data_IF_406878163042
#
_entry.id   IF_406878163042
#
_cell.length_a   1.000
_cell.length_b   1.000
_cell.length_c   1.000
_cell.angle_alpha   90.00
_cell.angle_beta   90.00
_cell.angle_gamma   90.00
#
_symmetry.space_group_name_H-M   'P 1'
#
loop_
_entity.id
_entity.type
_entity.pdbx_description
1 polymer ?
#
# COMPACT_ATOMS: atom_id res chain seq x y z
N UNK A 1 -51.86 -0.15 -29.50
CA UNK A 1 -51.13 -0.67 -30.53
C UNK A 1 -49.59 -1.43 -29.85
N UNK A 2 -49.40 -2.71 -28.83
CA UNK A 2 -47.87 -2.91 -28.27
C UNK A 2 -47.32 -3.39 -28.86
N UNK A 3 -46.62 -2.14 -29.47
CA UNK A 3 -45.41 -2.74 -31.03
C UNK A 3 -44.43 -3.69 -29.89
N UNK A 4 -44.71 -5.00 -30.31
CA UNK A 4 -44.02 -5.87 -29.83
C UNK A 4 -42.57 -6.44 -31.02
N UNK A 5 -41.73 -5.49 -30.51
CA UNK A 5 -40.43 -5.05 -31.16
C UNK A 5 -40.00 -6.50 -29.85
N UNK A 6 -38.95 -7.42 -30.53
CA UNK A 6 -38.37 -7.95 -30.57
C UNK A 6 -36.73 -7.23 -30.11
N UNK A 7 -36.75 -7.08 -28.61
CA UNK A 7 -36.30 -5.97 -27.98
C UNK A 7 -35.15 -7.18 -27.29
N UNK A 8 -33.92 -7.12 -27.90
CA UNK A 8 -32.49 -8.03 -27.25
C UNK A 8 -31.97 -7.81 -25.33
N UNK A 9 -32.01 -8.58 -24.75
CA UNK A 9 -31.52 -8.28 -22.85
C UNK A 9 -30.72 -7.15 -23.13
N UNK A 10 -29.23 -6.97 -24.62
CA UNK A 10 -28.51 -6.20 -24.50
C UNK A 10 -28.88 -4.94 -25.09
N UNK A 11 -29.96 -4.39 -25.29
CA UNK A 11 -31.13 -3.23 -25.65
C UNK A 11 -31.31 -2.50 -24.70
N UNK A 12 -32.28 -3.49 -23.82
CA UNK A 12 -32.59 -2.91 -22.14
C UNK A 12 -31.58 -2.38 -21.62
N UNK A 13 -30.60 -3.45 -21.22
CA UNK A 13 -28.84 -3.34 -20.33
C UNK A 13 -28.82 -1.62 -21.03
N UNK A 14 -28.43 -1.19 -22.47
CA UNK A 14 -27.95 -0.25 -22.89
C UNK A 14 -28.92 0.88 -22.50
N UNK A 15 -30.42 0.83 -22.63
CA UNK A 15 -30.99 1.86 -21.47
C UNK A 15 -31.02 2.04 -20.52
N UNK A 16 -30.54 0.65 -19.87
CA UNK A 16 -30.16 0.88 -18.40
C UNK A 16 -29.01 1.66 -17.93
N UNK A 17 -28.47 1.74 -18.83
CA UNK A 17 -26.78 2.19 -18.65
C UNK A 17 -27.54 4.02 -19.31
N UNK A 18 -27.39 3.90 -19.92
CA UNK A 18 -27.72 5.69 -20.74
C UNK A 18 -28.52 6.26 -19.63
N UNK A 19 -29.62 5.44 -18.86
CA UNK A 19 -30.86 6.54 -18.03
C UNK A 19 -29.66 6.44 -17.09
N UNK A 20 -28.89 5.31 -16.49
CA UNK A 20 -27.78 5.22 -14.78
C UNK A 20 -27.14 6.55 -15.33
N UNK A 21 -26.42 6.83 -16.28
CA UNK A 21 -25.89 7.43 -16.62
C UNK A 21 -26.66 9.43 -16.38
N UNK A 22 -27.42 9.34 -17.00
CA UNK A 22 -28.38 10.64 -16.75
C UNK A 22 -28.83 10.22 -15.40
N UNK A 23 -29.11 9.85 -14.68
CA UNK A 23 -29.42 9.99 -12.99
C UNK A 23 -27.79 9.98 -12.12
N UNK A 24 -26.99 9.55 -12.70
CA UNK A 24 -25.57 9.91 -12.07
C UNK A 24 -25.62 8.68 -11.14
N UNK A 25 -26.18 7.42 -11.34
CA UNK A 25 -25.99 6.41 -10.37
C UNK A 25 -25.10 5.71 -10.86
N UNK A 26 -23.52 5.90 -10.25
CA UNK A 26 -22.19 5.68 -10.66
C UNK A 26 -21.81 3.71 -10.54
N UNK A 27 -22.28 3.24 -9.53
CA UNK A 27 -22.63 1.79 -9.25
C UNK A 27 -23.38 1.32 -10.27
N UNK A 28 -24.37 1.21 -11.14
CA UNK A 28 -25.04 1.08 -11.85
C UNK A 28 -24.39 1.43 -13.22
N UNK A 29 -23.91 2.47 -13.56
CA UNK A 29 -22.92 2.75 -14.92
C UNK A 29 -21.82 1.83 -14.80
N UNK A 30 -20.94 1.58 -13.75
CA UNK A 30 -20.13 0.59 -14.01
C UNK A 30 -20.17 -1.13 -14.18
N UNK A 31 -21.69 -0.76 -13.13
CA UNK A 31 -22.12 -2.48 -13.59
C UNK A 31 -22.49 -3.07 -15.16
N UNK A 32 -23.25 -2.10 -15.62
CA UNK A 32 -23.99 -1.99 -17.08
C UNK A 32 -23.33 -2.04 -17.60
N UNK A 33 -22.08 -0.81 -18.09
CA UNK A 33 -21.38 -1.02 -19.01
C UNK A 33 -20.53 -2.10 -19.03
N UNK A 34 -20.01 -2.70 -17.84
CA UNK A 34 -19.08 -4.09 -17.77
C UNK A 34 -20.02 -4.95 -18.11
N UNK A 35 -21.00 -5.48 -18.20
CA UNK A 35 -22.35 -6.33 -18.93
C UNK A 35 -22.04 -6.38 -19.80
N UNK A 36 -22.28 -4.59 -20.40
CA UNK A 36 -22.12 -4.69 -22.34
C UNK A 36 -20.57 -4.61 -22.88
N UNK A 37 -19.88 -4.92 -22.13
CA UNK A 37 -18.52 -5.72 -22.48
C UNK A 37 -17.74 -3.66 -23.01
N UNK A 38 -17.90 -2.73 -22.49
CA UNK A 38 -17.37 -1.06 -22.87
C UNK A 38 -16.29 -1.67 -22.20
N UNK A 39 -15.19 -0.94 -23.51
CA UNK A 39 -14.10 -0.33 -23.17
C UNK A 39 -13.52 0.93 -23.22
N UNK A 40 -12.99 1.81 -22.33
CA UNK A 40 -12.33 2.87 -22.08
C UNK A 40 -11.29 3.09 -23.66
N UNK A 41 -11.96 4.06 -24.54
CA UNK A 41 -10.71 4.59 -25.56
C UNK A 41 -9.69 4.36 -25.39
N UNK A 42 -9.45 5.15 -24.05
CA UNK A 42 -7.58 5.27 -24.02
C UNK A 42 -7.00 4.32 -23.06
N UNK A 43 -7.62 2.99 -23.10
CA UNK A 43 -7.04 2.28 -21.78
C UNK A 43 -5.34 1.62 -22.34
N UNK A 44 -5.31 1.41 -23.54
CA UNK A 44 -4.25 0.73 -24.27
C UNK A 44 -3.25 1.49 -23.96
N UNK A 45 -3.59 2.87 -24.70
CA UNK A 45 -2.61 3.58 -24.79
C UNK A 45 -1.81 4.62 -23.01
N UNK A 46 -3.34 4.24 -22.17
CA UNK A 46 -2.74 4.65 -20.89
C UNK A 46 -1.37 3.36 -20.08
N UNK A 47 -2.03 2.18 -20.88
CA UNK A 47 -1.25 0.72 -20.17
C UNK A 47 0.38 1.31 -20.60
N UNK A 48 0.20 1.80 -21.83
CA UNK A 48 1.28 2.17 -23.02
C UNK A 48 2.35 3.37 -21.93
N UNK A 49 1.50 4.16 -21.51
CA UNK A 49 1.94 5.58 -20.76
C UNK A 49 2.83 4.92 -19.48
N UNK A 50 2.37 4.34 -19.07
CA UNK A 50 3.26 3.97 -17.64
C UNK A 50 4.31 3.08 -17.79
N UNK A 51 4.13 2.20 -18.52
CA UNK A 51 4.87 1.34 -19.56
C UNK A 51 6.06 2.01 -19.76
N UNK A 52 6.15 2.80 -20.31
CA UNK A 52 7.64 3.91 -20.78
C UNK A 52 7.86 4.72 -20.26
N UNK A 53 7.26 4.65 -18.54
CA UNK A 53 8.26 5.42 -17.54
C UNK A 53 8.28 4.48 -16.77
N UNK A 54 8.39 3.03 -16.99
CA UNK A 54 9.08 2.07 -16.33
C UNK A 54 8.14 1.91 -14.93
N UNK A 55 7.19 1.62 -15.41
CA UNK A 55 5.86 1.00 -14.81
C UNK A 55 5.21 0.06 -14.98
N UNK A 56 5.41 -0.93 -14.15
CA UNK A 56 4.91 -2.36 -14.54
C UNK A 56 3.53 -2.03 -14.26
N UNK A 57 2.47 -2.79 -14.30
CA UNK A 57 1.31 -3.03 -14.08
C UNK A 57 0.67 -4.63 -13.55
N UNK A 58 0.25 -4.47 -12.32
CA UNK A 58 -0.65 -6.30 -12.34
C UNK A 58 -2.34 -5.77 -12.11
N UNK A 59 -3.03 -6.98 -12.72
CA UNK A 59 -4.67 -6.72 -12.68
C UNK A 59 -4.90 -8.05 -11.70
N UNK A 60 -5.65 -7.60 -11.25
CA UNK A 60 -6.26 -8.72 -10.14
C UNK A 60 -5.85 -9.03 -9.47
N UNK A 61 -6.19 -10.16 -7.86
CA UNK A 61 -5.21 -9.90 -6.63
C UNK A 61 -4.56 -10.92 -6.39
N UNK A 62 -3.21 -10.58 -5.70
CA UNK A 62 -2.24 -11.61 -4.93
C UNK A 62 -2.73 -12.69 -3.66
N UNK A 63 -2.55 -13.64 -3.62
CA UNK A 63 -1.52 -14.56 -4.26
C UNK A 63 -2.30 -15.20 -5.79
N UNK A 64 -3.41 -15.59 -5.74
CA UNK A 64 -3.98 -16.35 -6.99
C UNK A 64 -5.26 -15.51 -7.52
N UNK A 65 -4.66 -15.29 -8.91
CA UNK A 65 -5.47 -14.52 -10.14
C UNK A 65 -4.61 -12.84 -10.10
N UNK A 66 -3.71 -13.00 -9.76
CA UNK A 66 -2.89 -11.70 -10.27
C UNK A 66 -1.88 -11.98 -11.44
N UNK A 67 -2.00 -11.01 -12.53
CA UNK A 67 -1.52 -11.08 -13.83
C UNK A 67 -0.43 -9.72 -13.83
N UNK A 68 0.71 -9.98 -14.36
CA UNK A 68 1.46 -8.78 -14.63
C UNK A 68 1.37 -8.33 -15.92
N UNK A 69 1.78 -7.24 -16.12
CA UNK A 69 1.52 -6.65 -17.91
C UNK A 69 2.71 -5.53 -17.58
N UNK A 70 4.13 -6.38 -18.42
CA UNK A 70 5.14 -6.09 -18.36
C UNK A 70 5.53 -5.32 -20.38
N UNK A 71 4.48 -5.70 -20.43
CA UNK A 71 5.06 -5.02 -22.49
C UNK A 71 3.19 -4.32 -22.38
N UNK A 72 3.49 -3.33 -23.74
CA UNK A 72 1.94 -2.74 -24.33
C UNK A 72 1.59 -3.79 -24.33
N UNK A 73 0.49 -4.19 -24.70
CA UNK A 73 -0.97 -4.98 -25.34
C UNK A 73 -2.03 -4.47 -26.01
N UNK A 74 -2.41 -4.94 -27.14
CA UNK A 74 -3.57 -4.65 -27.56
C UNK A 74 -5.06 -4.48 -26.82
N UNK A 75 -5.98 -3.30 -26.93
CA UNK A 75 -7.16 -3.24 -26.55
C UNK A 75 -8.06 -4.43 -25.90
N UNK A 76 -8.07 -5.58 -26.98
CA UNK A 76 -8.58 -6.74 -27.18
C UNK A 76 -8.08 -7.64 -25.45
N UNK A 77 -6.36 -7.71 -25.60
CA UNK A 77 -5.85 -8.63 -24.77
C UNK A 77 -5.93 -8.56 -23.52
N UNK A 78 -5.83 -6.37 -23.33
CA UNK A 78 -5.91 -6.10 -21.94
C UNK A 78 -7.43 -6.47 -21.49
N UNK A 79 -8.55 -6.70 -22.20
CA UNK A 79 -9.98 -6.72 -21.72
C UNK A 79 -10.07 -7.98 -21.01
N UNK A 80 -9.43 -8.48 -22.04
CA UNK A 80 -9.21 -10.46 -21.73
C UNK A 80 -8.68 -10.53 -20.39
N UNK A 81 -8.01 -9.90 -20.27
CA UNK A 81 -6.89 -10.02 -18.78
C UNK A 81 -7.82 -9.59 -17.90
N UNK A 82 -8.06 -8.22 -17.71
CA UNK A 82 -9.08 -7.82 -16.80
C UNK A 82 -10.66 -8.87 -16.52
N UNK A 83 -10.89 -9.40 -17.83
CA UNK A 83 -11.90 -10.18 -17.49
C UNK A 83 -12.42 -11.44 -16.64
N UNK A 84 -11.00 -11.88 -17.17
CA UNK A 84 -10.41 -13.86 -16.42
C UNK A 84 -10.09 -13.04 -14.86
N UNK A 85 -9.44 -11.71 -14.96
CA UNK A 85 -9.32 -11.62 -13.06
C UNK A 85 -10.77 -11.25 -12.28
N UNK A 86 -11.23 -10.55 -13.07
CA UNK A 86 -12.39 -10.88 -12.20
C UNK A 86 -14.16 -11.11 -12.93
N UNK A 87 -13.66 -12.19 -13.43
CA UNK A 87 -14.97 -13.05 -13.78
C UNK A 87 -16.45 -13.32 -13.34
N UNK A 88 -16.28 -12.91 -11.74
CA UNK A 88 -18.04 -12.99 -11.09
C UNK A 88 -18.27 -11.54 -10.89
N UNK A 89 -17.48 -10.22 -11.25
CA UNK A 89 -17.13 -9.22 -10.66
C UNK A 89 -17.01 -7.86 -12.07
N UNK A 90 -17.91 -7.77 -12.71
CA UNK A 90 -17.83 -6.71 -14.14
C UNK A 90 -18.25 -5.06 -13.13
N UNK A 91 -18.03 -5.30 -12.17
CA UNK A 91 -18.24 -3.63 -11.57
C UNK A 91 -16.78 -3.07 -11.32
N UNK A 92 -15.84 -4.51 -10.66
CA UNK A 92 -14.39 -4.05 -10.42
C UNK A 92 -13.53 -4.04 -11.92
N UNK A 93 -14.17 -4.80 -12.99
CA UNK A 93 -13.47 -5.14 -13.76
C UNK A 93 -13.62 -3.59 -14.40
N UNK A 94 -15.47 -2.90 -14.40
CA UNK A 94 -14.64 -1.29 -15.38
C UNK A 94 -13.69 -0.37 -13.99
N UNK A 95 -14.15 -0.57 -12.82
CA UNK A 95 -13.32 0.25 -12.01
C UNK A 95 -11.59 -0.01 -12.01
N UNK A 96 -11.48 -1.00 -12.55
CA UNK A 96 -9.87 -1.52 -12.77
C UNK A 96 -9.86 -0.52 -14.27
N UNK A 97 -10.65 -0.35 -15.02
CA UNK A 97 -10.34 -0.11 -16.31
C UNK A 97 -9.84 1.93 -16.19
N UNK A 98 -11.05 1.93 -15.15
CA UNK A 98 -11.20 3.70 -15.01
C UNK A 98 -9.44 3.89 -14.02
N UNK A 99 -9.00 2.92 -12.96
CA UNK A 99 -8.20 3.04 -12.49
C UNK A 99 -6.62 3.75 -13.21
N UNK A 100 -6.36 2.74 -13.77
CA UNK A 100 -5.31 3.01 -15.39
C UNK A 100 -5.60 3.77 -15.69
N UNK A 101 -6.47 4.32 -16.43
CA UNK A 101 -6.76 5.71 -17.04
C UNK A 101 -6.20 6.96 -15.92
N UNK A 102 -6.78 6.81 -15.02
CA UNK A 102 -6.24 7.77 -13.64
C UNK A 102 -5.09 7.94 -13.63
N UNK A 103 -4.58 6.76 -13.38
CA UNK A 103 -2.98 6.54 -13.14
C UNK A 103 -1.73 6.74 -14.00
N UNK A 104 -2.51 6.58 -15.49
CA UNK A 104 -1.93 6.80 -16.73
C UNK A 104 -2.10 8.75 -16.38
N UNK A 105 -3.13 9.58 -16.40
CA UNK A 105 -3.02 10.70 -16.08
C UNK A 105 -2.10 11.12 -15.05
N UNK A 106 -2.09 10.64 -13.93
CA UNK A 106 -1.24 11.10 -13.08
C UNK A 106 0.31 11.24 -13.02
N UNK A 107 0.84 10.14 -13.64
CA UNK A 107 2.24 9.73 -14.19
C UNK A 107 2.82 10.78 -15.28
N UNK A 108 1.62 11.39 -15.89
CA UNK A 108 2.09 12.46 -16.79
C UNK A 108 1.98 13.75 -16.31
N UNK A 109 0.99 14.04 -15.17
CA UNK A 109 1.05 15.33 -14.70
C UNK A 109 1.80 15.78 -13.39
N UNK A 110 1.83 14.67 -12.51
CA UNK A 110 2.22 14.70 -11.17
C UNK A 110 3.58 13.42 -11.08
N UNK A 111 4.86 12.85 -11.68
CA UNK A 111 5.60 11.92 -11.66
C UNK A 111 6.11 11.83 -10.66
N UNK A 112 6.12 12.97 -9.72
CA UNK A 112 6.53 12.60 -8.25
C UNK A 112 5.22 11.38 -7.34
N UNK A 113 4.54 11.39 -8.13
CA UNK A 113 3.43 9.97 -6.92
C UNK A 113 4.29 9.15 -7.11
N UNK A 114 5.10 8.71 -7.94
CA UNK A 114 5.09 7.17 -8.29
C UNK A 114 6.64 7.00 -8.27
N UNK A 115 7.78 8.28 -7.38
CA UNK A 115 8.84 7.65 -7.36
C UNK A 115 8.99 6.55 -6.50
N UNK A 116 9.99 5.96 -6.93
CA UNK A 116 10.69 4.51 -6.15
C UNK A 116 9.56 3.59 -6.41
N UNK A 117 7.92 3.54 -6.99
CA UNK A 117 7.52 2.62 -7.34
C UNK A 117 7.64 1.90 -8.34
N UNK A 118 8.37 0.44 -8.86
CA UNK A 118 8.35 -0.43 -10.26
C UNK A 118 6.90 -0.34 -10.50
N UNK A 119 6.26 -1.08 -9.96
CA UNK A 119 5.36 -1.91 -10.13
C UNK A 119 3.70 -1.58 -9.59
N UNK A 120 2.58 -0.74 -10.25
CA UNK A 120 1.33 -0.74 -9.53
C UNK A 120 0.40 -1.80 -9.59
N UNK A 121 0.09 -2.42 -7.94
CA UNK A 121 -0.95 -3.49 -8.29
C UNK A 121 -1.84 -3.08 -8.27
N UNK A 122 -2.71 -2.82 -9.29
CA UNK A 122 -3.76 -2.20 -9.12
C UNK A 122 -5.33 -2.89 -8.81
N UNK A 123 -5.03 -3.98 -8.47
CA UNK A 123 -5.90 -4.41 -7.14
C UNK A 123 -5.79 -4.19 -5.63
N UNK A 124 -4.54 -3.97 -5.27
CA UNK A 124 -4.62 -3.89 -3.71
C UNK A 124 -4.88 -2.56 -3.62
N UNK A 125 -4.67 -1.52 -4.95
CA UNK A 125 -5.09 -0.13 -4.85
C UNK A 125 -6.56 0.08 -4.40
N UNK A 126 -7.03 -0.47 -5.08
CA UNK A 126 -8.82 -1.08 -5.04
C UNK A 126 -8.88 -1.47 -3.84
N UNK A 127 -8.38 -2.18 -3.30
CA UNK A 127 -8.56 -2.64 -1.56
C UNK A 127 -8.32 -1.57 -0.66
N UNK A 128 -7.45 -1.01 -0.51
CA UNK A 128 -6.50 -0.13 0.18
C UNK A 128 -7.74 1.28 0.05
N UNK A 129 -8.06 1.33 -1.18
CA UNK A 129 -9.03 2.94 -1.32
C UNK A 129 -10.35 2.20 -0.72
N UNK A 130 -10.90 1.24 -0.77
CA UNK A 130 -12.29 0.67 0.15
C UNK A 130 -12.13 0.38 1.40
N UNK A 131 -10.70 0.20 2.15
CA UNK A 131 -10.32 0.14 3.44
C UNK A 131 -10.31 1.47 4.17
N UNK A 132 -9.79 2.23 3.13
CA UNK A 132 -10.23 3.86 3.31
C UNK A 132 -11.40 4.39 4.07
N UNK A 133 -12.05 3.97 2.87
CA UNK A 133 -13.49 4.30 3.00
C UNK A 133 -14.34 3.89 4.33
N UNK A 134 -13.84 2.61 4.37
CA UNK A 134 -14.58 1.70 5.45
C UNK A 134 -13.83 2.26 6.68
N UNK A 135 -12.95 2.61 6.82
CA UNK A 135 -12.36 3.50 7.84
C UNK A 135 -12.97 4.49 8.28
N UNK A 136 -12.96 5.32 7.24
CA UNK A 136 -13.55 6.99 7.32
C UNK A 136 -14.96 7.11 7.65
N UNK A 137 -15.96 5.79 7.44
CA UNK A 137 -17.31 5.97 7.08
C UNK A 137 -17.62 5.46 8.21
N UNK A 138 -16.47 4.41 8.65
CA UNK A 138 -16.72 3.49 10.11
C UNK A 138 -17.80 2.40 9.91
N UNK A 139 -17.62 1.94 8.57
CA UNK A 139 -18.67 0.61 7.52
C UNK A 139 -18.40 -0.52 7.92
N UNK A 140 -18.82 -1.47 7.39
CA UNK A 140 -18.19 -2.73 7.08
C UNK A 140 -17.13 -2.92 5.60
N UNK A 141 -16.82 -3.62 5.27
CA UNK A 141 -15.75 -4.22 4.16
C UNK A 141 -16.81 -3.99 2.93
N UNK A 142 -18.23 -4.61 2.97
CA UNK A 142 -19.12 -4.72 2.02
C UNK A 142 -19.76 -3.14 1.27
N UNK A 143 -20.21 -2.63 2.69
CA UNK A 143 -20.87 -0.93 2.88
C UNK A 143 -19.82 -0.31 1.98
N UNK A 144 -18.44 -0.49 2.65
CA UNK A 144 -17.38 0.06 1.82
C UNK A 144 -16.97 -0.13 0.39
N UNK A 145 -17.26 -1.27 -0.39
CA UNK A 145 -17.18 -1.46 -1.42
C UNK A 145 -18.33 -1.08 -2.40
N UNK A 146 -19.44 -1.13 -1.81
CA UNK A 146 -20.40 -0.69 -2.71
C UNK A 146 -20.19 1.23 -2.68
N UNK A 147 -19.58 1.60 -1.59
CA UNK A 147 -19.56 3.29 -1.40
C UNK A 147 -18.57 3.96 -2.60
N UNK A 148 -17.49 2.72 -3.01
CA UNK A 148 -16.48 2.90 -3.30
C UNK A 148 -17.12 3.03 -5.04
N UNK A 149 -17.84 1.80 -5.65
CA UNK A 149 -18.56 1.64 -6.68
C UNK A 149 -19.75 2.37 -6.68
N UNK A 150 -20.09 3.46 -5.82
CA UNK A 150 -20.83 4.69 -5.96
C UNK A 150 -20.36 6.21 -6.31
N UNK A 151 -18.83 5.93 -6.29
CA UNK A 151 -18.42 7.07 -6.32
C UNK A 151 -18.13 7.93 -7.50
N UNK A 152 -18.52 8.99 -8.39
CA UNK A 152 -18.58 9.48 -9.05
C UNK A 152 -16.77 10.02 -9.58
N UNK A 153 -16.51 9.96 -11.03
CA UNK A 153 -15.43 10.27 -11.40
C UNK A 153 -14.21 11.05 -11.30
N UNK A 154 -15.01 12.26 -10.48
CA UNK A 154 -14.32 13.03 -9.56
C UNK A 154 -14.06 12.33 -8.58
N UNK A 155 -15.13 11.83 -7.76
CA UNK A 155 -14.65 11.69 -5.91
C UNK A 155 -13.62 10.41 -6.25
N UNK A 156 -13.50 9.59 -7.16
CA UNK A 156 -13.29 8.14 -7.96
C UNK A 156 -11.53 8.55 -7.42
N UNK A 157 -11.03 9.76 -8.58
CA UNK A 157 -9.72 10.36 -9.06
C UNK A 157 -9.28 11.17 -7.68
N UNK A 158 -10.26 11.58 -7.49
CA UNK A 158 -9.35 12.63 -5.96
C UNK A 158 -9.24 11.58 -4.66
N UNK A 159 -10.17 10.56 -4.55
CA UNK A 159 -9.51 9.40 -3.86
C UNK A 159 -8.49 8.65 -4.14
N UNK A 160 -8.20 8.35 -5.35
CA UNK A 160 -7.16 7.72 -5.23
C UNK A 160 -5.76 8.57 -5.54
N UNK A 161 -5.79 10.03 -6.16
CA UNK A 161 -4.52 10.81 -5.53
C UNK A 161 -4.18 11.11 -3.85
N UNK A 162 -4.90 10.83 -3.14
CA UNK A 162 -5.20 10.86 -1.68
C UNK A 162 -4.12 9.38 -1.40
N UNK A 163 -4.50 8.79 -1.81
CA UNK A 163 -3.97 7.18 -1.71
C UNK A 163 -2.33 7.43 -1.84
N UNK A 164 -2.24 7.94 -3.21
CA UNK A 164 -0.98 8.00 -3.78
C UNK A 164 -0.05 9.53 -3.21
N UNK A 165 -0.73 10.65 -2.74
CA UNK A 165 0.29 11.60 -2.12
C UNK A 165 0.76 10.78 -0.85
N UNK A 166 -0.06 10.21 -0.12
CA UNK A 166 0.09 9.88 1.40
C UNK A 166 -0.44 10.59 2.43
N UNK A 167 -0.75 11.86 1.66
CA UNK A 167 -1.33 12.93 2.93
C UNK A 167 -2.63 12.55 3.36
N UNK A 168 -2.35 13.23 4.86
CA UNK A 168 -4.06 12.84 5.45
C UNK A 168 -5.10 13.42 5.04
N UNK A 169 -6.20 12.88 4.94
CA UNK A 169 -7.51 13.58 4.41
C UNK A 169 -8.78 13.27 5.25
N UNK A 170 -9.76 13.90 5.13
CA UNK A 170 -11.11 13.25 5.42
C UNK A 170 -12.02 13.36 4.78
N UNK A 171 -12.94 11.91 4.58
CA UNK A 171 -13.91 11.70 4.21
C UNK A 171 -15.45 12.05 5.20
N UNK A 172 -16.04 12.93 4.13
CA UNK A 172 -17.36 13.31 4.88
C UNK A 172 -18.18 12.64 4.29
N UNK A 173 -19.02 11.61 4.85
CA UNK A 173 -20.55 11.59 4.38
C UNK A 173 -21.67 12.58 4.68
N UNK A 174 -22.36 13.14 3.63
CA UNK A 174 -23.82 14.03 3.84
C UNK A 174 -24.75 12.92 3.83
N UNK A 175 -25.73 13.37 5.09
CA UNK A 175 -26.96 12.93 4.81
C UNK A 175 -27.81 11.81 3.78
N UNK A 176 -26.97 12.14 2.78
CA UNK A 176 -27.59 11.85 1.38
C UNK A 176 -27.10 10.40 0.62
N UNK A 177 -26.00 9.83 1.29
CA UNK A 177 -25.07 8.95 0.61
C UNK A 177 -24.18 9.35 -0.42
N UNK A 178 -23.90 10.72 -0.33
CA UNK A 178 -22.70 11.36 -1.22
C UNK A 178 -21.56 11.77 -0.22
N UNK A 179 -20.42 11.29 -0.53
CA UNK A 179 -19.07 11.09 -0.32
C UNK A 179 -17.84 12.25 -0.61
N UNK A 180 -17.97 13.76 0.21
CA UNK A 180 -17.24 14.42 0.28
C UNK A 180 -16.22 14.09 0.61
N UNK A 181 -14.44 14.30 -0.14
CA UNK A 181 -13.36 14.10 0.07
C UNK A 181 -12.71 15.75 0.59
N UNK A 182 -11.89 15.81 1.68
CA UNK A 182 -11.45 17.18 1.26
C UNK A 182 -10.05 16.90 2.29
N UNK A 183 -9.32 17.45 1.50
CA UNK A 183 -7.38 18.33 1.90
C UNK A 183 -7.66 18.38 3.31
N UNK A 184 -7.13 18.05 4.32
CA UNK A 184 -6.26 18.19 5.78
C UNK A 184 -5.68 19.07 5.64
N UNK A 185 -5.82 20.59 5.60
CA UNK A 185 -5.21 21.77 5.03
C UNK A 185 -4.36 22.21 6.49
N UNK A 186 -4.85 21.76 7.75
CA UNK A 186 -4.49 21.94 8.66
C UNK A 186 -3.10 21.82 9.02
N UNK A 187 -1.86 21.36 8.40
CA UNK A 187 -0.88 20.86 8.84
C UNK A 187 0.57 21.04 8.36
N UNK A 188 0.15 22.47 7.38
CA UNK A 188 0.77 22.95 6.55
C UNK A 188 1.51 24.33 7.03
N UNK A 189 1.09 24.43 7.96
CA UNK A 189 1.30 26.16 8.71
C UNK A 189 1.77 25.99 9.74
N UNK A 190 2.54 25.08 10.85
CA UNK A 190 3.23 25.64 12.02
C UNK A 190 4.86 26.45 11.49
N UNK A 191 4.68 27.79 11.32
CA UNK A 191 5.92 28.37 11.77
C UNK A 191 5.59 29.81 11.23
N UNK A 192 6.10 30.79 11.93
CA UNK A 192 5.54 32.09 11.83
C UNK A 192 4.71 32.46 13.15
N UNK A 193 4.35 32.73 14.25
CA UNK A 193 3.57 33.65 15.02
C UNK A 193 3.07 34.71 14.38
N UNK A 194 1.97 35.31 14.39
CA UNK A 194 1.38 36.56 14.74
C UNK A 194 0.24 36.44 15.33
N UNK A 195 -0.31 37.28 16.96
CA UNK A 195 -1.05 37.35 17.60
C UNK A 195 -2.10 38.54 17.31
N UNK A 196 -2.97 38.01 17.08
CA UNK A 196 -4.44 39.03 16.64
C UNK A 196 -5.39 38.38 17.15
N UNK A 197 -5.99 39.46 18.62
CA UNK A 197 -6.97 38.66 19.05
C UNK A 197 -8.14 39.66 18.76
N UNK A 198 -9.13 38.64 17.90
CA UNK A 198 -10.66 39.70 17.54
C UNK A 198 -11.38 39.36 16.11
N UNK A 199 -12.17 37.49 16.28
CA UNK A 199 -13.41 37.44 15.99
C UNK A 199 -13.91 36.71 16.58
N UNK A 200 -14.82 37.04 17.81
CA UNK A 200 -15.87 35.76 18.20
C UNK A 200 -16.57 35.12 17.25
N UNK A 201 -15.96 34.22 17.12
CA UNK A 201 -17.00 33.22 16.09
C UNK A 201 -16.89 31.15 16.85
N UNK A 202 -17.65 31.00 17.49
CA UNK A 202 -18.07 29.76 18.17
C UNK A 202 -17.82 28.82 16.98
N UNK A 203 -16.79 28.41 16.47
CA UNK A 203 -16.30 27.15 16.06
C UNK A 203 -16.87 25.94 17.40
N UNK A 204 -17.79 25.18 17.14
CA UNK A 204 -18.46 24.53 17.66
C UNK A 204 -16.96 23.28 17.74
N UNK A 205 -15.88 23.45 18.13
CA UNK A 205 -14.96 22.03 17.98
C UNK A 205 -14.83 20.96 18.66
N UNK A 206 -15.71 20.40 17.73
CA UNK A 206 -16.01 18.51 17.45
C UNK A 206 -14.28 18.30 17.32
N UNK A 207 -13.52 18.64 18.70
CA UNK A 207 -12.14 18.01 18.89
C UNK A 207 -12.27 16.24 19.02
N UNK A 208 -12.44 15.88 17.88
CA UNK A 208 -12.20 14.62 17.41
C UNK A 208 -10.35 14.72 17.85
N UNK A 209 -10.42 14.10 18.84
CA UNK A 209 -9.03 13.45 19.72
C UNK A 209 -8.76 12.25 18.75
N UNK A 210 -7.59 12.67 17.66
CA UNK A 210 -7.24 11.64 16.40
C UNK A 210 -6.52 10.65 17.42
N UNK A 211 -7.69 9.52 17.02
CA UNK A 211 -6.87 8.11 17.71
C UNK A 211 -5.63 7.83 16.71
N UNK A 212 -4.73 7.98 17.69
CA UNK A 212 -3.33 7.73 17.16
C UNK A 212 -3.15 6.42 16.80
N UNK A 213 -4.29 5.21 17.53
CA UNK A 213 -4.22 3.98 17.52
C UNK A 213 -4.22 3.76 15.77
N UNK A 214 -3.46 2.93 15.43
CA UNK A 214 -3.12 2.15 13.82
C UNK A 214 -3.06 3.40 12.49
N UNK A 215 -2.41 4.36 12.83
CA UNK A 215 -1.94 5.47 12.11
C UNK A 215 -0.73 4.30 11.49
N UNK A 216 0.22 3.85 12.03
CA UNK A 216 1.31 3.55 11.67
C UNK A 216 1.29 2.24 11.20
N UNK A 217 0.08 1.14 11.27
CA UNK A 217 -0.74 0.02 10.76
C UNK A 217 -0.55 0.38 9.17
N UNK A 218 -1.54 1.32 9.12
CA UNK A 218 -2.40 1.97 7.94
C UNK A 218 -1.13 2.07 7.14
N UNK A 219 -0.46 3.23 7.71
CA UNK A 219 0.55 3.58 6.70
C UNK A 219 1.67 2.73 6.41
N UNK A 220 2.03 1.26 6.74
CA UNK A 220 2.35 0.20 6.02
C UNK A 220 1.58 -0.39 5.34
N UNK A 221 0.39 -0.73 5.40
CA UNK A 221 -0.68 -1.33 4.56
C UNK A 221 -0.54 -0.22 3.18
N UNK A 222 -0.67 0.93 3.44
CA UNK A 222 -0.84 2.10 2.30
C UNK A 222 0.48 1.84 1.46
N UNK A 223 1.59 1.80 1.54
CA UNK A 223 2.83 1.55 1.04
C UNK A 223 3.36 0.66 0.70
N UNK A 224 2.83 -0.69 1.72
CA UNK A 224 3.01 -1.66 0.72
C UNK A 224 2.05 -2.06 -0.03
N UNK A 225 0.63 -1.85 -0.34
CA UNK A 225 0.04 -1.95 -1.35
C UNK A 225 0.40 -1.13 -2.22
N UNK A 226 1.17 -0.13 -2.31
CA UNK A 226 1.36 0.75 -3.56
C UNK A 226 2.82 0.36 -4.02
N UNK A 227 3.65 -0.88 -3.38
CA UNK A 227 4.75 -0.93 -3.80
C UNK A 227 5.60 -0.03 -3.39
N UNK A 228 5.38 1.05 -2.57
CA UNK A 228 6.51 2.13 -2.01
C UNK A 228 7.88 1.80 -1.87
N UNK A 229 8.62 2.03 -1.59
CA UNK A 229 10.08 2.07 -0.59
C UNK A 229 10.43 3.21 -0.90
N UNK A 230 11.52 3.92 0.53
CA UNK A 230 12.24 4.92 0.57
C UNK A 230 13.02 5.04 -0.58
N UNK A 231 13.54 6.78 -1.05
CA UNK A 231 14.17 7.32 -1.89
C UNK A 231 15.44 6.24 -2.30
N UNK A 232 16.18 5.80 -3.31
CA UNK A 232 17.62 4.84 -3.47
C UNK A 232 17.40 3.65 -2.41
N UNK A 233 16.08 3.08 -2.76
CA UNK A 233 16.30 1.78 -1.79
C UNK A 233 17.02 0.60 -2.49
N UNK A 234 16.38 0.83 -3.83
CA UNK A 234 17.42 -0.21 -4.80
C UNK A 234 18.94 -0.13 -5.34
N UNK A 235 19.15 1.10 -4.88
CA UNK A 235 21.08 0.98 -4.90
C UNK A 235 21.81 0.76 -3.54
N UNK A 236 20.61 1.19 -2.08
CA UNK A 236 20.91 0.72 -1.05
C UNK A 236 21.43 -0.83 -0.92
N UNK A 237 20.61 -1.54 -1.64
CA UNK A 237 20.02 -3.19 -1.52
C UNK A 237 21.34 -3.50 -2.40
N UNK A 238 21.90 -3.00 -3.52
CA UNK A 238 22.49 -2.91 -4.44
C UNK A 238 24.26 -3.19 -3.55
N UNK A 239 24.25 -2.01 -2.47
CA UNK A 239 25.38 -1.94 -1.99
C UNK A 239 25.58 -2.79 -0.52
N UNK A 240 24.13 -3.30 -0.04
CA UNK A 240 24.67 -4.28 0.87
C UNK A 240 24.66 -6.12 0.09
N UNK A 241 24.16 -5.77 -0.74
CA UNK A 241 24.05 -7.26 -1.69
C UNK A 241 25.74 -7.56 -1.80
N UNK A 242 26.75 -6.26 -2.44
CA UNK A 242 28.05 -6.37 -2.24
C UNK A 242 28.66 -7.16 -1.26
N UNK A 243 28.25 -6.75 -0.17
CA UNK A 243 28.64 -7.16 1.33
C UNK A 243 28.17 -8.10 1.85
N UNK A 244 27.48 -9.22 1.21
CA UNK A 244 26.86 -10.05 1.85
C UNK A 244 26.84 -11.38 0.69
N UNK A 245 26.70 -12.94 1.13
CA UNK A 245 26.67 -13.63 -0.05
C UNK A 245 25.32 -13.79 -0.95
N UNK A 246 24.84 -13.15 0.00
CA UNK A 246 22.75 -12.91 -0.20
C UNK A 246 22.32 -12.90 0.57
N UNK A 247 20.81 -11.76 0.18
CA UNK A 247 19.36 -11.86 0.67
C UNK A 247 18.32 -12.50 0.87
N UNK A 248 18.10 -13.47 1.55
CA UNK A 248 16.58 -14.11 1.74
C UNK A 248 15.57 -13.49 2.60
N UNK A 249 14.51 -13.78 1.11
CA UNK A 249 13.31 -13.46 1.79
C UNK A 249 12.10 -13.97 1.40
N UNK A 250 11.19 -14.88 1.88
CA UNK A 250 10.05 -15.24 1.38
C UNK A 250 10.77 -16.80 0.53
N UNK A 251 11.79 -17.26 1.06
CA UNK A 251 12.18 -18.48 0.51
C UNK A 251 13.08 -18.05 -0.93
N UNK A 252 12.95 -17.11 -1.25
CA UNK A 252 13.62 -16.62 -2.27
C UNK A 252 15.05 -16.21 -2.22
N UNK A 253 16.39 -16.21 -3.05
CA UNK A 253 17.78 -15.46 -2.52
C UNK A 253 17.89 -14.73 -3.45
N UNK A 254 18.04 -13.40 -3.42
CA UNK A 254 18.86 -12.34 -3.88
C UNK A 254 20.55 -12.65 -3.79
N UNK A 255 21.47 -12.97 -5.05
CA UNK A 255 22.52 -13.85 -4.67
C UNK A 255 23.65 -12.65 -5.19
N UNK A 256 24.39 -12.40 -4.31
CA UNK A 256 25.70 -11.51 -4.27
C UNK A 256 26.29 -11.33 -6.00
N UNK A 257 26.07 -12.04 -6.88
CA UNK A 257 26.41 -12.10 -8.48
C UNK A 257 25.56 -11.66 -9.26
N UNK A 258 24.56 -11.17 -8.40
CA UNK A 258 23.63 -9.87 -9.37
C UNK A 258 24.60 -8.79 -9.45
N UNK A 259 25.21 -8.15 -8.28
CA UNK A 259 26.23 -7.19 -8.15
C UNK A 259 27.50 -7.06 -9.46
N UNK A 260 27.71 -8.28 -9.68
CA UNK A 260 28.65 -8.31 -10.74
C UNK A 260 28.77 -8.10 -12.42
N UNK A 261 27.08 -8.39 -12.54
CA UNK A 261 26.53 -8.77 -13.60
C UNK A 261 26.02 -6.91 -13.67
N UNK A 262 25.59 -6.33 -12.67
CA UNK A 262 24.60 -5.11 -13.25
C UNK A 262 25.22 -4.24 -12.19
N UNK A 263 25.04 -2.89 -12.72
CA UNK A 263 25.78 -1.67 -12.05
C UNK A 263 24.51 -1.22 -10.66
N UNK A 264 24.92 -0.32 -9.91
CA UNK A 264 23.89 0.36 -8.88
C UNK A 264 22.75 1.23 -9.64
N UNK A 265 21.62 1.19 -9.51
CA UNK A 265 20.79 2.10 -10.07
C UNK A 265 20.11 1.41 -11.26
N UNK A 266 20.61 0.26 -11.94
CA UNK A 266 20.08 -0.48 -12.74
C UNK A 266 18.66 -0.98 -12.85
N UNK A 267 17.81 -0.47 -13.88
CA UNK A 267 16.49 -1.01 -13.67
C UNK A 267 16.14 -1.93 -13.37
N UNK A 268 17.41 -2.98 -14.39
CA UNK A 268 17.05 -4.51 -14.61
C UNK A 268 17.32 -5.35 -12.85
N UNK A 269 18.23 -4.75 -12.13
CA UNK A 269 18.63 -5.43 -10.57
C UNK A 269 17.20 -4.71 -9.93
N UNK A 270 17.00 -3.22 -9.82
CA UNK A 270 15.91 -3.04 -9.48
C UNK A 270 14.70 -3.61 -9.67
N UNK A 271 14.33 -4.16 -10.91
CA UNK A 271 12.77 -5.38 -10.84
C UNK A 271 12.91 -6.32 -10.45
N UNK A 272 14.77 -6.68 -10.50
CA UNK A 272 15.08 -8.33 -9.49
C UNK A 272 14.73 -8.06 -7.78
N UNK A 273 14.69 -7.42 -7.16
CA UNK A 273 14.70 -7.11 -6.04
C UNK A 273 13.13 -6.60 -5.54
N UNK A 274 12.53 -6.23 -6.53
CA UNK A 274 11.17 -5.71 -6.79
C UNK A 274 10.21 -6.85 -7.01
N UNK A 275 11.03 -7.93 -7.62
CA UNK A 275 9.97 -9.48 -7.80
C UNK A 275 10.14 -10.03 -6.42
N UNK A 276 11.43 -10.34 -5.87
CA UNK A 276 11.47 -10.54 -4.47
C UNK A 276 10.47 -10.16 -3.85
N UNK A 277 10.44 -8.88 -3.50
CA UNK A 277 9.49 -8.02 -2.33
C UNK A 277 7.88 -8.68 -2.97
N UNK A 278 7.82 -8.61 -3.82
CA UNK A 278 6.05 -9.08 -4.66
C UNK A 278 6.09 -10.39 -4.22
N UNK A 279 6.30 -11.28 -3.98
CA UNK A 279 6.28 -12.58 -2.99
C UNK A 279 5.35 -12.31 -2.20
N UNK A 280 5.41 -11.53 -1.49
CA UNK A 280 5.36 -11.22 0.05
C UNK A 280 3.26 -10.38 -0.36
N UNK A 281 2.66 -11.05 -0.03
CA UNK A 281 1.15 -11.17 -0.02
C UNK A 281 0.38 -10.21 0.70
N UNK A 282 0.95 -9.94 2.16
CA UNK A 282 0.87 -9.04 2.90
C UNK A 282 1.26 -7.42 2.85
N UNK A 283 0.68 -6.75 2.68
CA UNK A 283 1.18 -5.65 2.76
C UNK A 283 1.52 -5.00 3.63
N UNK A 284 1.60 -4.66 4.86
CA UNK A 284 2.13 -4.47 6.14
C UNK A 284 3.49 -5.29 6.33
N UNK A 285 3.49 -6.66 5.90
CA UNK A 285 4.63 -7.47 6.29
C UNK A 285 5.69 -7.04 5.07
N UNK A 286 4.88 -6.89 3.76
CA UNK A 286 5.98 -6.18 2.84
C UNK A 286 7.22 -4.93 3.01
N UNK A 287 5.88 -4.15 4.13
CA UNK A 287 6.87 -2.87 4.38
C UNK A 287 7.84 -3.01 5.55
N UNK A 288 7.57 -4.09 6.83
CA UNK A 288 8.82 -4.44 8.19
C UNK A 288 9.79 -5.00 6.68
N UNK A 289 9.48 -5.85 5.77
CA UNK A 289 10.84 -6.34 5.16
C UNK A 289 11.76 -4.78 4.71
N UNK A 290 11.22 -4.06 4.30
CA UNK A 290 11.89 -3.03 3.36
C UNK A 290 11.84 -2.26 4.34
N UNK A 291 11.53 -1.72 5.32
CA UNK A 291 11.85 -0.97 6.71
C UNK A 291 13.18 -1.79 6.78
N UNK A 292 13.22 -3.71 7.23
CA UNK A 292 14.28 -4.22 7.82
C UNK A 292 15.33 -4.00 7.04
N UNK A 293 15.38 -4.27 5.49
CA UNK A 293 16.57 -3.70 4.37
C UNK A 293 17.17 -3.03 5.00
N UNK A 294 16.25 -1.11 5.12
CA UNK A 294 16.87 -0.06 5.10
C UNK A 294 17.74 -0.12 6.56
N UNK A 295 17.30 -0.44 7.80
CA UNK A 295 18.42 -0.60 8.46
C UNK A 295 19.85 -1.50 8.44
N UNK A 296 19.32 -2.53 7.44
CA UNK A 296 20.52 -3.42 7.16
C UNK A 296 21.62 -2.60 6.22
N UNK A 297 20.96 -1.70 5.41
CA UNK A 297 22.18 -0.82 4.71
C UNK A 297 22.43 0.29 5.57
N UNK A 298 21.99 0.75 6.78
CA UNK A 298 22.48 1.65 7.63
C UNK A 298 23.50 1.26 8.73
N UNK A 299 22.91 -0.14 8.55
CA UNK A 299 24.45 -0.83 9.13
C UNK A 299 25.53 -1.14 8.59
N UNK A 300 25.34 -1.19 7.43
CA UNK A 300 26.76 -1.51 6.21
C UNK A 300 27.29 -0.46 5.66
N UNK A 301 26.30 1.00 5.95
CA UNK A 301 26.83 2.17 5.59
C UNK A 301 27.61 2.83 6.84
N UNK A 302 27.39 2.46 8.34
CA UNK A 302 28.21 2.80 9.08
C UNK A 302 29.45 1.81 9.65
N UNK A 303 29.05 0.46 8.60
CA UNK A 303 30.83 -0.25 9.22
C UNK A 303 31.05 -0.39 7.48
N UNK A 304 31.79 0.43 7.31
CA UNK A 304 32.50 0.20 5.84
C UNK A 304 33.29 -0.98 5.65
N UNK A 305 34.08 -1.42 6.30
CA UNK A 305 35.36 -2.65 6.65
C UNK A 305 34.19 -4.16 6.93
N UNK A 306 32.72 -3.81 7.47
CA UNK A 306 32.13 -4.98 7.78
C UNK A 306 31.76 -6.12 5.91
N UNK A 307 31.97 -7.29 6.59
CA UNK A 307 31.71 -8.56 5.91
C UNK A 307 30.79 -9.23 6.41
N UNK A 308 29.49 -9.26 5.99
CA UNK A 308 28.27 -9.77 6.22
C UNK A 308 28.48 -11.27 6.46
N UNK A 309 29.43 -11.89 4.72
CA UNK A 309 30.40 -12.56 4.76
C UNK A 309 29.37 -14.18 4.48
N UNK A 310 27.93 -14.00 4.52
CA UNK A 310 26.55 -14.97 4.76
C UNK A 310 25.60 -14.90 3.99
N UNK A 311 24.32 -15.84 4.18
CA UNK A 311 22.99 -14.67 3.64
C UNK A 311 22.45 -15.03 4.58
N UNK A 312 21.58 -13.59 4.42
CA UNK A 312 21.29 -12.58 5.81
C UNK A 312 19.51 -13.13 4.95
N UNK A 313 19.37 -13.78 5.94
CA UNK A 313 16.92 -14.03 6.25
C UNK A 313 16.67 -12.72 6.85
N UNK A 314 16.79 -12.00 6.33
CA UNK A 314 16.10 -11.13 6.73
C UNK A 314 14.14 -10.73 7.46
N UNK A 315 13.55 -12.10 7.49
CA UNK A 315 12.58 -12.62 8.01
C UNK A 315 12.71 -13.06 9.56
N UNK A 316 14.17 -13.82 9.37
CA UNK A 316 14.19 -14.20 10.37
C UNK A 316 14.78 -13.17 11.19
N UNK A 317 15.22 -12.04 10.94
CA UNK A 317 15.24 -10.30 11.29
C UNK A 317 14.15 -9.86 12.14
N UNK A 318 12.89 -10.02 11.15
CA UNK A 318 11.72 -9.43 11.71
C UNK A 318 11.23 -10.30 12.84
N UNK A 319 11.39 -11.69 12.68
CA UNK A 319 10.67 -12.30 13.98
C UNK A 319 11.24 -11.82 14.96
N UNK A 320 12.80 -11.92 15.07
CA UNK A 320 13.60 -11.98 16.22
C UNK A 320 13.05 -10.34 16.84
N UNK A 321 12.88 -9.19 15.86
CA UNK A 321 12.86 -7.81 16.75
C UNK A 321 11.42 -7.94 16.80
N UNK A 322 10.17 -8.76 16.26
CA UNK A 322 9.05 -8.77 17.20
C UNK A 322 9.35 -9.92 18.40
N UNK A 323 10.15 -10.55 18.70
CA UNK A 323 10.10 -11.28 19.97
C UNK A 323 10.95 -10.62 20.63
N UNK A 324 11.96 -9.73 20.37
CA UNK A 324 12.00 -8.94 21.18
C UNK A 324 11.28 -7.96 21.78
N UNK A 325 10.18 -6.97 20.96
CA UNK A 325 9.39 -6.45 20.87
C UNK A 325 8.54 -6.69 22.33
N UNK A 326 8.00 -7.92 22.35
CA UNK A 326 7.20 -8.92 23.00
C UNK A 326 7.79 -8.61 24.40
N UNK A 327 8.98 -9.52 24.84
CA UNK A 327 10.10 -9.33 25.37
C UNK A 327 9.54 -7.55 26.57
N UNK A 328 10.14 -6.74 25.45
CA UNK A 328 9.68 -5.34 26.34
C UNK A 328 8.28 -5.00 26.76
N UNK A 329 7.40 -5.70 25.93
CA UNK A 329 6.39 -4.83 26.15
C UNK A 329 5.89 -5.60 27.43
N UNK A 330 6.11 -6.94 27.66
CA UNK A 330 5.60 -7.74 28.64
C UNK A 330 6.30 -6.96 30.28
N UNK A 331 7.58 -6.15 29.85
CA UNK A 331 8.41 -5.61 30.91
C UNK A 331 8.32 -4.27 31.30
N UNK A 332 7.21 -3.69 30.61
CA UNK A 332 6.72 -2.46 30.66
C UNK A 332 4.79 -2.21 30.60
N UNK A 333 4.63 -3.31 30.48
CA UNK A 333 3.09 -3.70 30.75
C UNK A 333 2.34 -2.77 29.45
N UNK A 334 3.15 -2.94 28.46
CA UNK A 334 2.46 -1.91 26.79
C UNK A 334 1.03 -3.00 26.16
N UNK A 335 0.86 -2.82 25.36
CA UNK A 335 -0.13 -2.50 24.60
C UNK A 335 -0.26 -3.84 24.34
N UNK A 336 0.85 -4.49 23.75
CA UNK A 336 1.31 -6.21 23.17
C UNK A 336 0.50 -7.00 24.37
N UNK A 337 0.30 -6.48 25.77
CA UNK A 337 0.02 -7.06 26.65
C UNK A 337 -1.38 -7.47 27.02
N UNK A 338 -2.49 -6.67 25.73
CA UNK A 338 -3.72 -7.28 25.47
C UNK A 338 -3.76 -8.49 24.30
N UNK A 339 -3.01 -8.83 24.05
CA UNK A 339 -3.11 -9.69 23.31
C UNK A 339 -1.64 -10.43 23.18
N UNK A 340 -0.22 -10.42 22.28
CA UNK A 340 0.85 -11.54 22.06
C UNK A 340 1.51 -11.15 22.91
N UNK A 341 1.25 -10.41 24.00
CA UNK A 341 2.50 -11.15 24.53
C UNK A 341 1.89 -10.95 25.95
N UNK A 342 1.04 -11.30 25.98
CA UNK A 342 0.11 -11.94 27.50
C UNK A 342 1.10 -13.24 28.18
N UNK A 343 0.57 -13.60 29.36
CA UNK A 343 0.91 -14.35 30.47
C UNK A 343 0.63 -15.99 29.72
N UNK A 344 1.32 -17.08 29.99
CA UNK A 344 0.56 -18.64 29.42
C UNK A 344 -0.23 -18.85 29.97
N UNK A 345 -0.58 -18.01 31.10
CA UNK A 345 -2.17 -18.67 32.09
C UNK A 345 -3.52 -18.14 31.05
N UNK A 346 -3.19 -17.04 30.61
CA UNK A 346 -4.64 -16.86 29.80
C UNK A 346 -4.82 -17.22 28.16
N UNK A 347 -6.25 -17.44 28.01
CA UNK A 347 -6.86 -17.50 26.54
C UNK A 347 -6.17 -16.80 25.52
N UNK A 348 -5.40 -16.62 24.22
CA UNK A 348 -4.99 -16.59 23.33
C UNK A 348 -6.01 -15.51 22.92
N UNK A 349 -5.92 -14.23 22.92
CA UNK A 349 -6.82 -13.33 21.93
C UNK A 349 -6.27 -13.29 20.76
N UNK A 350 -6.67 -13.68 19.28
CA UNK A 350 -5.67 -13.65 17.57
C UNK A 350 -5.82 -11.86 17.92
N UNK A 351 -4.66 -11.58 18.01
CA UNK A 351 -3.93 -10.33 17.23
C UNK A 351 -3.96 -10.53 15.81
N UNK A 352 -5.35 -9.51 15.19
CA UNK A 352 -5.30 -9.54 14.06
C UNK A 352 -4.53 -9.11 12.52
N UNK A 353 -2.90 -9.45 13.03
CA UNK A 353 -1.54 -9.20 12.41
C UNK A 353 -1.32 -10.36 11.52
N UNK A 354 -0.71 -10.21 10.83
CA UNK A 354 -0.29 -11.01 9.00
C UNK A 354 0.75 -11.74 9.67
N UNK A 355 1.57 -12.79 8.91
CA UNK A 355 2.53 -13.48 8.76
C UNK A 355 3.40 -13.71 10.52
N UNK A 356 2.27 -14.01 11.37
CA UNK A 356 3.25 -14.11 12.55
C UNK A 356 3.43 -13.28 13.21
N UNK A 357 3.28 -11.72 12.97
CA UNK A 357 3.93 -10.43 13.63
C UNK A 357 2.93 -9.88 14.31
N UNK A 358 2.65 -9.57 15.59
CA UNK A 358 1.87 -8.87 16.18
C UNK A 358 1.23 -7.51 15.78
N UNK A 359 0.13 -7.42 16.08
CA UNK A 359 -0.38 -6.01 15.08
C UNK A 359 0.19 -4.67 15.62
N UNK A 360 0.33 -4.62 17.61
CA UNK A 360 0.69 -3.55 18.26
C UNK A 360 2.31 -2.76 17.49
N UNK A 361 2.96 -4.04 16.87
CA UNK A 361 4.28 -4.31 16.68
C UNK A 361 3.89 -3.32 15.39
N UNK A 362 3.13 -3.93 14.60
CA UNK A 362 2.91 -3.21 12.98
C UNK A 362 2.21 -1.68 13.07
N UNK A 363 2.02 -1.43 14.17
CA UNK A 363 1.51 -0.39 14.81
C UNK A 363 2.26 0.98 15.78
N UNK A 364 3.57 0.49 15.62
CA UNK A 364 4.51 0.73 16.45
C UNK A 364 5.50 1.81 14.93
N UNK A 365 5.45 3.06 16.03
CA UNK A 365 6.39 3.69 15.13
C UNK A 365 6.95 3.62 14.85
N UNK A 366 8.21 3.74 13.07
CA UNK A 366 9.60 3.62 12.93
C UNK A 366 10.28 4.10 13.96
N UNK A 367 10.52 5.35 14.30
CA UNK A 367 11.38 5.65 15.66
C UNK A 367 10.94 6.19 16.82
N UNK A 368 11.84 6.04 18.09
CA UNK A 368 11.38 6.10 19.43
C UNK A 368 11.47 5.10 20.05
N UNK A 369 11.84 5.66 21.87
CA UNK A 369 12.14 4.47 22.52
C UNK A 369 11.44 2.91 22.36
N UNK A 370 10.38 2.78 21.81
CA UNK A 370 9.59 1.17 20.86
C UNK A 370 8.95 1.11 20.12
N UNK A 371 9.92 2.07 19.26
CA UNK A 371 9.87 2.24 17.75
C UNK A 371 10.42 0.98 16.78
N UNK A 372 9.84 0.28 16.08
CA UNK A 372 10.05 -0.81 15.29
C UNK A 372 11.69 -0.68 14.66
N UNK A 373 12.22 0.17 14.47
CA UNK A 373 13.69 0.27 14.06
C UNK A 373 14.85 -0.10 14.95
N UNK A 374 14.36 0.21 16.25
CA UNK A 374 15.23 -0.05 17.88
C UNK A 374 15.23 -1.72 17.84
N UNK A 375 13.93 -2.32 17.22
CA UNK A 375 14.29 -3.66 17.70
C UNK A 375 14.98 -4.15 16.97
N UNK A 376 14.45 -3.79 15.32
CA UNK A 376 15.31 -3.86 13.67
C UNK A 376 16.61 -4.17 14.35
N UNK A 377 17.19 -3.27 14.60
CA UNK A 377 18.73 -2.82 15.15
C UNK A 377 19.42 -3.80 15.81
N UNK A 378 18.61 -4.28 17.24
CA UNK A 378 18.79 -4.97 18.43
C UNK A 378 19.07 -6.52 17.47
N UNK A 379 17.63 -6.93 17.08
CA UNK A 379 17.65 -8.67 15.98
C UNK A 379 18.85 -8.25 15.06
N UNK A 380 19.28 -7.22 14.43
CA UNK A 380 20.28 -7.49 13.37
C UNK A 380 22.03 -7.38 14.38
N UNK A 381 21.69 -7.10 15.43
CA UNK A 381 23.03 -6.97 16.10
C UNK A 381 23.28 -8.29 16.58
N UNK A 382 22.33 -8.85 17.60
CA UNK A 382 22.30 -9.89 18.21
C UNK A 382 22.59 -11.01 17.07
N UNK A 383 22.23 -10.88 15.81
CA UNK A 383 22.44 -11.58 14.61
C UNK A 383 23.50 -11.81 14.04
N UNK A 384 24.03 -10.76 13.81
CA UNK A 384 25.73 -10.44 13.33
C UNK A 384 27.25 -10.77 14.14
N UNK A 385 27.47 -11.62 14.20
CA UNK A 385 28.33 -12.01 14.87
C UNK A 385 29.58 -11.01 15.13
N UNK A 386 30.06 -10.10 14.04
CA UNK A 386 31.26 -9.11 13.77
C UNK A 386 30.45 -7.75 14.26
N UNK A 387 29.18 -7.60 14.88
CA UNK A 387 28.74 -6.36 15.56
C UNK A 387 29.59 -6.38 17.27
N UNK A 388 29.68 -5.39 17.67
CA UNK A 388 30.00 -5.12 19.22
C UNK A 388 28.90 -5.27 19.78
N UNK A 389 29.18 -6.30 20.41
CA UNK A 389 27.87 -6.65 21.53
C UNK A 389 27.94 -6.11 22.92
N UNK A 390 28.68 -4.59 22.98
CA UNK A 390 28.84 -4.18 24.08
C UNK A 390 27.97 -2.77 23.50
N UNK A 391 26.92 -1.96 23.94
CA UNK A 391 26.54 -0.89 23.99
C UNK A 391 25.78 -0.50 22.99
N UNK A 392 24.28 -1.02 22.63
CA UNK A 392 23.20 -0.84 22.50
C UNK A 392 22.19 -0.51 22.91
N UNK A 393 22.28 -0.01 24.49
CA UNK A 393 21.50 0.47 25.10
C UNK A 393 21.02 1.76 24.52
N UNK A 394 20.99 2.64 23.19
CA UNK A 394 20.64 3.52 23.25
C UNK A 394 18.93 3.95 23.38
N UNK A 395 18.93 4.22 24.75
CA UNK A 395 17.24 4.66 24.79
C UNK A 395 17.43 5.79 24.49
N UNK A 396 16.92 6.24 23.15
CA UNK A 396 17.26 7.30 22.63
C UNK A 396 16.33 8.56 23.45
N UNK A 397 16.70 9.07 24.35
CA UNK A 397 16.35 9.96 25.32
C UNK A 397 15.42 11.00 24.90
#
# INVERSE_FOLDING_TARGET
>A
MVNDQNMKVRDLLREVYEKSCSEKKWALVRHSAGMLAKQGDDLAKSVADLLVRQKQITIGMPPHNEQAITRPLPAKELRQIIDQAYRHDQSTAMLTQELIIYLSMFIRTEPQLFVEMLRLRIGLIIQVMASELARALKCDALEASDHLLNLSPYEMKTLLHHILSGKEFTIRSARCGRISIVNDRLLSKKSIREENPDTDMMEQDFGFERDRQGQWLRRRRLDGALNRVPSGFYTKVWNLLEKCQGIAIEGRILINQLTKEMTPGELKFALQVEQVLNSIPQPEYRQLIVESLMVLTMVAENLPSIDLGRIINVEQLVHRAKKIFLEDQKLCGGDATLCCARSPQEKMIDCAGAANICQCFYDSAPSGNYGTMIYLIRAITESLDQLPKDSIDCKIS
#
